data_IF_891384997934
#
_entry.id   IF_891384997934
#
_cell.length_a   1.000
_cell.length_b   1.000
_cell.length_c   1.000
_cell.angle_alpha   90.00
_cell.angle_beta   90.00
_cell.angle_gamma   90.00
#
_symmetry.space_group_name_H-M   'P 1'
#
loop_
_entity.id
_entity.type
_entity.pdbx_description
1 polymer ?
#
# COMPACT_ATOMS: atom_id res chain seq x y z
N UNK A 1 29.23 -22.22 58.90
CA UNK A 1 29.90 -22.00 57.78
C UNK A 1 29.00 -22.03 56.33
N UNK A 2 29.19 -21.55 55.67
CA UNK A 2 27.43 -21.90 55.26
C UNK A 2 28.09 -22.89 54.30
N UNK A 3 27.23 -23.44 54.07
CA UNK A 3 27.58 -25.18 53.46
C UNK A 3 27.69 -24.78 51.94
N UNK A 4 28.36 -24.90 51.09
CA UNK A 4 28.97 -25.58 49.89
C UNK A 4 27.49 -25.45 49.06
N UNK A 5 26.86 -26.52 49.49
CA UNK A 5 25.79 -27.00 49.06
C UNK A 5 24.65 -25.75 48.59
N UNK A 6 24.34 -24.58 49.74
CA UNK A 6 23.59 -23.40 50.23
C UNK A 6 24.20 -22.40 49.01
N UNK A 7 25.42 -22.55 48.68
CA UNK A 7 25.74 -21.63 47.64
C UNK A 7 25.45 -22.06 45.94
N UNK A 8 25.53 -23.01 46.02
CA UNK A 8 24.80 -23.62 44.73
C UNK A 8 23.53 -23.84 44.51
N UNK A 9 23.07 -23.76 45.54
CA UNK A 9 21.42 -23.96 45.05
C UNK A 9 20.82 -22.29 45.17
N UNK A 10 21.72 -21.36 45.56
CA UNK A 10 21.57 -20.26 45.23
C UNK A 10 22.12 -19.03 44.03
N UNK A 11 23.31 -20.31 43.44
CA UNK A 11 23.66 -19.82 42.10
C UNK A 11 23.07 -20.05 41.38
N UNK A 12 21.98 -21.30 41.31
CA UNK A 12 20.95 -21.86 40.32
C UNK A 12 20.04 -21.62 40.70
N UNK A 13 19.18 -20.43 41.27
CA UNK A 13 18.25 -19.78 41.80
C UNK A 13 18.61 -18.52 41.10
N UNK A 14 20.07 -17.71 41.37
CA UNK A 14 19.93 -16.81 40.77
C UNK A 14 19.97 -16.62 39.01
N UNK A 15 20.66 -17.99 38.41
CA UNK A 15 20.70 -17.97 37.30
C UNK A 15 19.32 -18.48 36.66
N UNK A 16 18.40 -19.31 37.93
CA UNK A 16 16.65 -19.95 36.46
C UNK A 16 16.36 -18.06 36.48
N UNK A 17 16.04 -17.73 37.45
CA UNK A 17 15.81 -16.15 37.36
C UNK A 17 15.84 -15.06 36.77
N UNK A 18 17.42 -14.59 36.96
CA UNK A 18 18.05 -14.25 35.63
C UNK A 18 17.49 -14.66 34.37
N UNK A 19 17.64 -15.93 33.73
CA UNK A 19 17.03 -16.45 32.28
C UNK A 19 16.01 -16.15 32.27
N UNK A 20 14.71 -16.19 33.24
CA UNK A 20 13.67 -16.45 33.21
C UNK A 20 13.59 -14.89 33.14
N UNK A 21 13.51 -13.87 33.45
CA UNK A 21 13.52 -12.46 33.31
C UNK A 21 13.87 -11.72 31.99
N UNK A 22 15.08 -11.76 31.46
CA UNK A 22 15.51 -12.02 30.16
C UNK A 22 14.73 -12.56 29.08
N UNK A 23 13.90 -13.81 29.47
CA UNK A 23 13.08 -14.62 28.20
C UNK A 23 11.63 -13.67 28.30
N UNK A 24 11.47 -13.35 29.62
CA UNK A 24 10.08 -12.33 29.25
C UNK A 24 10.60 -10.89 28.85
N UNK A 25 11.72 -10.20 29.16
CA UNK A 25 12.21 -9.38 28.23
C UNK A 25 12.01 -9.48 26.74
N UNK A 26 12.78 -10.41 26.47
CA UNK A 26 12.84 -10.57 24.90
C UNK A 26 11.81 -11.24 24.32
N UNK A 27 10.95 -11.59 24.83
CA UNK A 27 9.16 -12.18 24.55
C UNK A 27 8.42 -10.69 24.12
N UNK A 28 8.41 -9.89 24.84
CA UNK A 28 7.45 -8.43 24.95
C UNK A 28 8.08 -7.65 23.59
N UNK A 29 10.16 -7.23 23.92
CA UNK A 29 10.77 -6.74 22.86
C UNK A 29 10.20 -7.59 21.06
N UNK A 30 10.20 -9.13 21.08
CA UNK A 30 10.41 -10.10 19.72
C UNK A 30 8.64 -9.78 19.03
N UNK A 31 7.42 -9.43 20.24
CA UNK A 31 6.33 -9.41 19.82
C UNK A 31 6.27 -8.10 19.42
N UNK A 32 6.86 -6.62 20.15
CA UNK A 32 6.75 -5.34 19.32
C UNK A 32 7.79 -5.49 18.10
N UNK A 33 9.09 -6.18 17.92
CA UNK A 33 9.38 -5.82 16.45
C UNK A 33 8.62 -6.76 15.43
N UNK A 34 7.86 -7.54 15.87
CA UNK A 34 6.53 -8.33 15.20
C UNK A 34 5.63 -7.26 14.48
N UNK A 35 5.07 -6.92 15.54
CA UNK A 35 3.88 -5.96 15.35
C UNK A 35 4.10 -4.89 14.62
N UNK A 36 5.48 -4.40 14.63
CA UNK A 36 5.98 -2.89 14.16
C UNK A 36 6.31 -3.30 12.53
N UNK A 37 6.61 -4.68 12.07
CA UNK A 37 6.82 -4.85 11.08
C UNK A 37 5.54 -5.22 10.30
N UNK A 38 4.46 -5.78 10.61
CA UNK A 38 3.23 -5.80 10.43
C UNK A 38 2.66 -4.54 10.39
N UNK A 39 2.72 -3.87 11.51
CA UNK A 39 2.07 -2.60 10.98
C UNK A 39 2.77 -1.37 9.55
N UNK A 40 3.59 -1.58 9.34
CA UNK A 40 4.37 -1.08 8.55
C UNK A 40 3.83 -1.43 7.25
N UNK A 41 3.86 -2.58 7.17
CA UNK A 41 2.86 -3.42 5.52
C UNK A 41 1.60 -3.23 5.36
N UNK A 42 1.07 -3.21 6.65
CA UNK A 42 -0.74 -3.04 6.53
C UNK A 42 -0.68 -1.47 6.00
N UNK A 43 -0.02 -0.52 6.75
CA UNK A 43 -0.14 1.25 6.53
C UNK A 43 0.48 1.31 5.04
N UNK A 44 1.25 0.75 4.53
CA UNK A 44 1.94 0.81 3.23
C UNK A 44 0.80 0.04 2.01
N UNK A 45 0.02 -0.61 2.48
CA UNK A 45 -0.84 -1.58 1.35
C UNK A 45 -1.84 -0.38 1.35
N UNK A 46 -2.19 -0.03 2.81
CA UNK A 46 -3.38 0.77 2.50
C UNK A 46 -3.19 2.01 1.77
N UNK A 47 -1.84 2.94 2.01
CA UNK A 47 -1.23 3.72 1.49
C UNK A 47 -1.46 3.64 0.29
N UNK A 48 -0.97 2.38 -0.85
CA UNK A 48 -1.10 2.00 -2.20
C UNK A 48 -2.87 2.16 -2.67
N UNK A 49 -3.15 1.23 -2.23
CA UNK A 49 -4.94 0.81 -2.09
C UNK A 49 -5.44 2.53 -2.72
N UNK A 50 -5.28 3.52 -1.07
CA UNK A 50 -5.80 5.02 -1.32
C UNK A 50 -4.94 5.24 -2.41
N UNK A 51 -4.05 5.38 -3.11
CA UNK A 51 -3.42 6.11 -4.29
C UNK A 51 -4.01 5.71 -5.59
N UNK A 52 -4.33 4.29 -5.44
CA UNK A 52 -4.62 3.18 -6.92
C UNK A 52 -6.02 4.16 -6.13
N UNK A 53 -7.45 4.41 -5.68
CA UNK A 53 -8.60 4.58 -5.74
C UNK A 53 -8.53 6.19 -6.04
N UNK A 54 -7.71 7.23 -5.66
CA UNK A 54 -7.80 8.20 -6.02
C UNK A 54 -7.44 8.60 -7.50
N UNK A 55 -6.41 7.63 -8.00
CA UNK A 55 -5.77 7.52 -9.56
C UNK A 55 -7.50 7.28 -10.19
N UNK A 56 -7.82 6.26 -9.94
CA UNK A 56 -9.46 6.12 -10.56
C UNK A 56 -10.56 6.84 -10.35
N UNK A 57 -10.70 7.26 -9.39
CA UNK A 57 -11.55 8.58 -9.20
C UNK A 57 -11.39 9.66 -10.05
N UNK A 58 -10.05 9.93 -9.92
CA UNK A 58 -9.30 11.20 -11.19
C UNK A 58 -9.66 10.49 -12.61
N UNK A 59 -9.52 9.33 -12.96
CA UNK A 59 -9.67 8.88 -14.59
C UNK A 59 -11.56 9.04 -14.63
N UNK A 60 -12.22 8.24 -13.32
CA UNK A 60 -13.40 8.41 -14.00
C UNK A 60 -14.01 9.81 -13.95
N UNK A 61 -13.38 10.97 -13.27
CA UNK A 61 -13.96 12.06 -13.27
C UNK A 61 -13.46 12.84 -14.64
N UNK A 62 -12.46 12.50 -15.38
CA UNK A 62 -12.08 13.00 -16.97
C UNK A 62 -13.13 12.01 -17.32
N UNK A 63 -13.84 10.99 -17.88
CA UNK A 63 -14.59 10.46 -17.80
C UNK A 63 -15.74 10.58 -18.48
N UNK A 64 -16.34 11.34 -17.13
CA UNK A 64 -17.50 12.02 -16.90
C UNK A 64 -17.43 13.55 -17.40
N UNK A 65 -16.26 14.09 -17.33
CA UNK A 65 -16.11 15.65 -18.12
C UNK A 65 -16.40 15.42 -19.25
N UNK A 66 -15.83 14.30 -20.28
CA UNK A 66 -15.95 13.83 -21.45
C UNK A 66 -17.29 13.47 -22.38
N UNK A 67 -17.62 12.52 -20.95
CA UNK A 67 -19.65 11.89 -21.68
C UNK A 67 -20.17 13.21 -21.05
N UNK A 68 -20.13 14.25 -20.49
CA UNK A 68 -21.07 15.52 -20.65
C UNK A 68 -21.10 16.02 -22.05
N UNK A 69 -20.43 16.07 -23.11
CA UNK A 69 -20.37 16.56 -23.78
C UNK A 69 -21.09 15.34 -24.90
N UNK A 70 -22.55 15.50 -24.29
CA UNK A 70 -23.26 14.32 -24.66
C UNK A 70 -23.54 14.78 -26.63
N UNK A 71 -23.48 14.00 -27.22
CA UNK A 71 -24.24 13.50 -28.35
C UNK A 71 -23.67 12.05 -29.04
N UNK A 72 -24.66 11.02 -28.26
CA UNK A 72 -24.17 9.43 -28.92
C UNK A 72 -22.93 8.82 -28.30
N UNK A 73 -23.05 7.68 -28.21
CA UNK A 73 -21.91 6.65 -27.49
C UNK A 73 -20.11 7.58 -27.97
N UNK A 74 -19.52 7.46 -27.31
CA UNK A 74 -18.25 7.96 -27.34
C UNK A 74 -17.44 7.02 -28.24
N UNK A 75 -17.72 7.01 -29.29
CA UNK A 75 -17.35 5.89 -30.71
C UNK A 75 -15.89 6.18 -30.76
N UNK A 76 -14.66 5.26 -31.10
CA UNK A 76 -13.41 5.41 -30.65
C UNK A 76 -12.79 6.76 -31.15
N UNK A 77 -13.10 6.91 -32.64
CA UNK A 77 -13.03 8.49 -33.08
C UNK A 77 -13.03 9.49 -32.06
N UNK A 78 -14.56 9.85 -31.31
CA UNK A 78 -14.33 11.07 -30.59
C UNK A 78 -13.31 11.06 -29.61
N UNK A 79 -13.18 9.02 -28.82
CA UNK A 79 -12.25 8.91 -27.62
C UNK A 79 -11.30 9.68 -28.15
N UNK A 80 -10.21 9.57 -29.24
CA UNK A 80 -8.95 9.22 -29.91
C UNK A 80 -9.20 10.85 -30.37
N UNK A 81 -10.18 11.93 -30.83
CA UNK A 81 -10.04 13.13 -30.79
C UNK A 81 -10.12 14.15 -29.67
N UNK A 82 -10.59 13.52 -28.44
CA UNK A 82 -10.23 14.13 -27.24
C UNK A 82 -9.40 13.72 -26.59
N UNK A 83 -9.28 12.94 -26.30
CA UNK A 83 -7.82 11.90 -25.95
C UNK A 83 -6.43 13.07 -26.62
N UNK A 84 -6.97 13.56 -28.05
CA UNK A 84 -5.92 14.35 -28.67
C UNK A 84 -5.39 15.93 -27.82
N UNK A 85 -6.60 16.16 -27.48
CA UNK A 85 -6.54 17.21 -26.83
C UNK A 85 -6.04 17.59 -25.83
N UNK A 86 -4.67 18.70 -25.55
CA UNK A 86 -3.47 19.88 -24.97
C UNK A 86 -3.98 19.28 -23.89
N UNK A 87 -5.61 19.26 -23.16
CA UNK A 87 -5.62 19.45 -21.74
C UNK A 87 -5.84 18.29 -21.14
N UNK A 88 -6.26 17.32 -22.15
CA UNK A 88 -7.10 15.91 -21.50
C UNK A 88 -5.42 15.26 -21.21
N UNK A 89 -4.19 15.43 -22.12
CA UNK A 89 -3.27 14.96 -22.71
C UNK A 89 -2.26 15.57 -20.94
N UNK A 90 -2.32 16.83 -20.54
CA UNK A 90 -2.01 17.34 -19.09
C UNK A 90 -2.84 16.58 -18.31
N UNK A 91 -3.93 16.12 -17.99
CA UNK A 91 -4.44 16.00 -16.91
C UNK A 91 -4.09 14.54 -17.27
N UNK A 92 -4.03 13.37 -17.76
CA UNK A 92 -3.37 12.36 -17.91
C UNK A 92 -1.90 11.94 -17.75
N UNK A 93 -0.50 13.08 -18.03
CA UNK A 93 0.21 13.09 -17.28
C UNK A 93 0.32 13.34 -16.23
N UNK A 94 -0.64 14.15 -16.10
CA UNK A 94 -0.90 14.48 -14.12
C UNK A 94 -1.29 13.12 -13.09
N UNK A 95 -1.48 12.27 -13.91
CA UNK A 95 -2.23 10.56 -13.07
C UNK A 95 -0.80 9.75 -13.32
N UNK A 96 0.63 10.32 -14.22
CA UNK A 96 1.38 9.30 -14.28
C UNK A 96 1.13 8.02 -15.20
N UNK A 97 0.21 8.48 -16.86
CA UNK A 97 -0.48 8.05 -17.45
C UNK A 97 -0.14 8.69 -18.87
N UNK A 98 1.75 8.36 -18.91
CA UNK A 98 2.24 8.23 -20.65
C UNK A 98 1.61 7.26 -21.58
N UNK A 99 0.04 7.46 -22.30
CA UNK A 99 0.13 6.87 -23.30
C UNK A 99 0.38 7.09 -25.02
N UNK A 100 0.91 6.42 -25.01
CA UNK A 100 1.15 6.78 -26.97
C UNK A 100 0.44 6.41 -27.29
N UNK A 101 -0.77 5.69 -27.17
CA UNK A 101 -1.75 5.36 -28.27
C UNK A 101 -3.40 5.29 -27.05
N UNK A 102 -4.08 6.38 -27.77
CA UNK A 102 -5.67 6.56 -27.34
C UNK A 102 -5.97 5.12 -27.57
N UNK A 103 -5.97 4.42 -28.71
CA UNK A 103 -7.16 3.87 -28.99
C UNK A 103 -6.56 2.12 -28.35
N UNK A 104 -5.31 1.78 -27.88
CA UNK A 104 -4.95 1.13 -27.09
C UNK A 104 -5.70 1.22 -25.55
N UNK A 105 -6.13 2.51 -25.46
CA UNK A 105 -6.28 3.12 -24.03
C UNK A 105 -7.55 2.59 -24.00
N UNK A 106 -8.73 2.86 -24.93
CA UNK A 106 -9.95 2.35 -25.06
C UNK A 106 -10.16 1.40 -25.01
N UNK A 107 -8.99 0.48 -25.71
CA UNK A 107 -9.39 -0.94 -25.86
C UNK A 107 -9.04 -1.94 -24.08
N UNK A 108 -8.18 -1.17 -23.37
CA UNK A 108 -8.35 -1.40 -22.08
C UNK A 108 -9.41 -1.51 -21.51
N UNK A 109 -9.90 -0.40 -21.34
CA UNK A 109 -10.88 0.45 -21.19
C UNK A 109 -12.31 -0.26 -21.06
N UNK A 110 -12.57 -0.91 -22.73
CA UNK A 110 -13.65 -1.57 -22.71
C UNK A 110 -13.65 -3.28 -22.45
N UNK A 111 -12.93 -3.35 -21.66
CA UNK A 111 -12.88 -4.83 -20.63
C UNK A 111 -13.76 -4.86 -19.66
N UNK A 112 -15.08 -4.34 -19.73
CA UNK A 112 -15.79 -4.94 -19.29
C UNK A 112 -16.38 -4.17 -17.60
#
# INVERSE_FOLDING_TARGET
EVGGGFVLIFLFFITITVLAVLNVINAIFVNDAVDATQHDLDLRSEADLAEHRAMISRFTRIFNEMEKDRRDLVSVDAFVRHMETQQVKAQLSLIGVHFCDSVTLFRFLDVD
#
